data_IF_149051992245
#
_entry.id   IF_149051992245
#
_cell.length_a   1.000
_cell.length_b   1.000
_cell.length_c   1.000
_cell.angle_alpha   90.00
_cell.angle_beta   90.00
_cell.angle_gamma   90.00
#
_symmetry.space_group_name_H-M   'P 1'
#
loop_
_entity.id
_entity.type
_entity.pdbx_description
1 polymer ?
#
# COMPACT_ATOMS: atom_id res chain seq x y z
N UNK A 1 -24.69 -10.51 52.62
CA UNK A 1 -24.22 -9.52 53.53
C UNK A 1 -22.75 -9.46 52.96
N UNK A 2 -21.64 -8.39 53.29
CA UNK A 2 -22.15 -6.94 52.40
C UNK A 2 -21.81 -6.37 51.61
N UNK A 3 -21.99 -5.44 51.22
CA UNK A 3 -21.81 -4.37 50.05
C UNK A 3 -21.29 -3.00 50.56
N UNK A 4 -20.95 -2.30 49.66
CA UNK A 4 -20.87 -0.73 49.63
C UNK A 4 -19.30 -0.18 50.22
N UNK A 5 -18.88 0.52 49.27
CA UNK A 5 -18.55 2.42 49.24
C UNK A 5 -17.91 2.39 48.12
N UNK A 6 -18.29 3.12 46.77
CA UNK A 6 -18.39 4.44 46.58
C UNK A 6 -16.80 5.07 46.92
N UNK A 7 -16.41 5.83 45.94
CA UNK A 7 -16.29 7.18 45.43
C UNK A 7 -15.30 7.51 44.52
N UNK A 8 -15.98 8.68 43.20
CA UNK A 8 -15.02 9.80 42.94
C UNK A 8 -13.68 9.30 42.10
N UNK A 9 -13.37 9.87 41.04
CA UNK A 9 -13.67 11.40 40.80
C UNK A 9 -13.37 11.66 39.12
N UNK A 10 -14.30 12.45 38.78
CA UNK A 10 -14.16 13.36 37.46
C UNK A 10 -12.74 14.20 36.88
N UNK A 11 -12.11 13.96 36.57
CA UNK A 11 -11.25 15.59 35.69
C UNK A 11 -12.15 15.69 34.00
N UNK A 12 -12.10 17.03 34.18
CA UNK A 12 -12.52 17.70 32.99
C UNK A 12 -11.79 18.13 32.49
N UNK A 13 -11.74 18.13 30.95
CA UNK A 13 -10.57 18.88 29.80
C UNK A 13 -10.42 20.91 30.47
N UNK A 14 -9.33 20.81 29.62
CA UNK A 14 -8.99 22.15 29.42
C UNK A 14 -8.32 22.47 27.72
N UNK A 15 -9.28 23.40 27.46
CA UNK A 15 -9.47 24.23 26.10
C UNK A 15 -8.95 25.33 26.16
N UNK A 16 -7.78 25.95 25.49
CA UNK A 16 -7.56 27.36 25.56
C UNK A 16 -8.53 28.45 24.82
N UNK A 17 -9.13 29.04 24.89
CA UNK A 17 -9.75 30.25 23.79
C UNK A 17 -9.59 31.48 24.49
N UNK A 18 -8.62 32.18 23.53
CA UNK A 18 -7.92 33.52 24.13
C UNK A 18 -9.51 34.92 23.36
N UNK A 19 -10.26 34.89 25.15
CA UNK A 19 -10.91 35.94 24.75
C UNK A 19 -9.93 37.05 25.20
N UNK A 20 -10.16 38.21 24.25
CA UNK A 20 -10.08 39.89 24.69
C UNK A 20 -10.83 40.50 24.95
N UNK A 21 -11.08 41.56 26.71
CA UNK A 21 -11.75 42.31 26.75
C UNK A 21 -11.93 43.28 25.86
N UNK A 22 -13.55 43.59 25.64
CA UNK A 22 -13.44 44.65 24.90
C UNK A 22 -14.71 45.62 25.82
N UNK A 23 -14.53 46.70 26.31
CA UNK A 23 -15.28 47.31 27.52
C UNK A 23 -16.67 48.24 26.43
N UNK A 24 -17.61 47.95 26.80
CA UNK A 24 -19.02 48.38 26.02
C UNK A 24 -19.23 50.16 25.89
N UNK A 25 -19.14 50.58 24.47
CA UNK A 25 -19.10 51.74 24.67
C UNK A 25 -20.47 52.06 23.91
N UNK A 26 -20.80 53.02 24.91
CA UNK A 26 -22.44 53.81 24.38
C UNK A 26 -22.71 53.74 22.39
N UNK A 27 -23.53 53.29 21.50
CA UNK A 27 -23.80 53.12 20.58
C UNK A 27 -24.27 54.97 19.93
N UNK A 28 -23.21 55.81 19.21
CA UNK A 28 -23.40 56.68 18.33
C UNK A 28 -23.57 57.02 16.82
N UNK A 29 -24.84 57.35 16.59
CA UNK A 29 -25.20 57.53 14.86
C UNK A 29 -23.69 57.36 14.26
N UNK A 30 -24.22 56.85 12.96
CA UNK A 30 -23.27 56.83 11.86
C UNK A 30 -22.48 57.91 11.20
N UNK A 31 -21.29 58.26 11.27
CA UNK A 31 -20.70 58.69 10.40
C UNK A 31 -20.24 58.71 9.13
N UNK A 32 -20.14 59.55 7.76
CA UNK A 32 -19.72 59.21 6.54
C UNK A 32 -18.22 57.63 6.66
N UNK A 33 -18.29 56.73 6.26
CA UNK A 33 -17.00 56.00 6.43
C UNK A 33 -15.80 56.74 5.79
N UNK A 34 -14.80 56.66 6.12
CA UNK A 34 -13.56 57.17 5.34
C UNK A 34 -13.09 56.05 4.07
N UNK A 35 -12.38 56.30 3.06
CA UNK A 35 -12.58 55.25 2.46
C UNK A 35 -11.65 54.58 2.53
N UNK A 36 -11.94 53.08 1.75
CA UNK A 36 -11.09 52.21 1.88
C UNK A 36 -9.60 52.35 1.17
N UNK A 37 -8.35 52.19 1.89
CA UNK A 37 -7.16 52.42 1.12
C UNK A 37 -7.02 51.12 -0.08
N UNK A 38 -6.26 51.54 -1.08
CA UNK A 38 -5.67 50.84 -2.20
C UNK A 38 -5.81 49.70 -1.54
N UNK A 39 -5.94 48.25 -1.61
CA UNK A 39 -5.68 46.89 -1.48
C UNK A 39 -4.24 46.93 -2.33
N UNK A 40 -3.35 46.56 -1.81
CA UNK A 40 -2.09 46.33 -2.28
C UNK A 40 -2.26 44.52 -3.53
N UNK A 41 -1.79 44.69 -4.74
CA UNK A 41 -1.89 43.45 -4.71
C UNK A 41 -1.16 42.22 -4.25
N UNK A 42 -1.62 41.34 -3.54
CA UNK A 42 -1.28 40.02 -3.36
C UNK A 42 -0.17 39.49 -4.32
N UNK A 43 0.85 38.86 -3.89
CA UNK A 43 1.79 38.52 -4.95
C UNK A 43 0.88 36.97 -5.17
N UNK A 44 0.78 36.62 -6.50
CA UNK A 44 0.11 35.81 -7.54
C UNK A 44 0.23 34.27 -6.41
N UNK A 45 -0.17 33.75 -6.44
CA UNK A 45 -0.17 32.12 -6.23
C UNK A 45 -0.33 32.14 -7.44
N UNK A 46 1.32 31.19 -7.77
CA UNK A 46 1.31 30.95 -9.29
C UNK A 46 1.50 29.52 -8.76
N UNK A 47 0.61 28.95 -10.28
CA UNK A 47 0.41 27.44 -10.47
C UNK A 47 1.38 26.61 -9.64
N UNK A 48 0.44 25.90 -8.65
CA UNK A 48 1.78 25.13 -7.63
C UNK A 48 1.82 23.97 -9.12
N UNK A 49 2.79 23.92 -9.17
CA UNK A 49 3.27 22.98 -10.34
C UNK A 49 3.45 21.78 -9.68
N UNK A 50 2.95 20.65 -9.34
CA UNK A 50 3.28 19.44 -8.83
C UNK A 50 4.64 18.82 -8.99
N UNK A 51 5.19 17.94 -7.68
CA UNK A 51 6.37 17.42 -7.71
C UNK A 51 7.39 17.16 -9.03
N UNK A 52 8.04 17.25 -9.70
CA UNK A 52 8.72 17.41 -10.99
C UNK A 52 9.33 15.84 -11.07
N UNK A 53 9.18 14.99 -10.10
CA UNK A 53 9.30 13.63 -9.78
C UNK A 53 8.75 12.92 -8.46
N UNK A 54 8.38 11.92 -8.66
CA UNK A 54 7.96 10.51 -7.76
C UNK A 54 8.59 9.69 -7.87
N UNK A 55 8.97 9.81 -6.45
CA UNK A 55 9.69 8.11 -6.36
C UNK A 55 9.17 7.26 -5.02
N UNK A 56 8.74 5.77 -5.86
CA UNK A 56 8.25 4.83 -4.98
C UNK A 56 8.41 3.91 -4.62
N UNK A 57 9.03 3.68 -3.14
CA UNK A 57 9.45 2.08 -2.76
C UNK A 57 8.25 1.75 -1.85
N UNK A 58 7.77 0.57 -2.80
CA UNK A 58 7.17 -0.50 -2.24
C UNK A 58 7.92 -1.90 -1.35
N UNK A 59 7.97 -2.36 0.14
CA UNK A 59 8.36 -2.97 0.62
C UNK A 59 7.65 -4.54 1.22
N UNK A 60 8.00 -5.56 1.32
CA UNK A 60 6.78 -6.29 1.71
C UNK A 60 7.78 -7.49 2.11
N UNK A 61 7.05 -8.04 3.44
CA UNK A 61 7.41 -9.50 3.61
C UNK A 61 6.48 -9.93 3.87
N UNK A 62 6.64 -11.65 2.53
CA UNK A 62 5.54 -12.57 3.17
C UNK A 62 6.30 -13.93 3.81
N UNK A 63 5.42 -14.32 4.52
CA UNK A 63 5.79 -15.65 5.23
C UNK A 63 4.29 -16.55 5.68
N UNK A 64 4.49 -17.63 5.72
CA UNK A 64 3.87 -19.20 6.11
C UNK A 64 3.51 -19.43 4.72
N UNK A 65 2.29 -20.37 4.97
CA UNK A 65 1.89 -21.58 3.66
C UNK A 65 1.71 -20.37 2.33
N UNK A 66 1.26 -19.16 2.02
CA UNK A 66 1.20 -18.66 0.97
C UNK A 66 2.08 -17.79 0.50
N UNK A 67 3.70 -17.96 1.26
CA UNK A 67 4.39 -17.93 0.33
C UNK A 67 5.16 -18.99 -0.85
N UNK A 68 4.83 -19.94 -0.90
CA UNK A 68 5.44 -21.27 -1.11
C UNK A 68 4.26 -21.31 -2.42
N UNK A 69 2.61 -21.04 -2.33
CA UNK A 69 1.99 -20.80 -3.10
C UNK A 69 2.29 -20.02 -4.08
N UNK A 70 2.65 -18.42 -4.06
CA UNK A 70 2.36 -17.46 -4.27
C UNK A 70 3.92 -17.23 -5.46
N UNK A 71 5.00 -18.10 -5.39
CA UNK A 71 5.97 -18.76 -6.10
C UNK A 71 6.03 -19.46 -7.21
N UNK A 72 5.09 -20.16 -6.85
CA UNK A 72 4.77 -21.08 -8.48
C UNK A 72 5.71 -22.30 -8.38
N UNK A 73 6.55 -22.76 -7.66
CA UNK A 73 7.71 -23.35 -7.29
C UNK A 73 7.31 -24.66 -7.03
N UNK A 74 7.51 -26.00 -7.34
CA UNK A 74 7.23 -27.23 -6.56
C UNK A 74 7.77 -26.77 -5.04
N UNK A 75 6.79 -27.34 -4.08
CA UNK A 75 7.78 -27.80 -2.86
C UNK A 75 9.27 -28.44 -3.04
N UNK A 76 10.06 -27.87 -2.33
CA UNK A 76 11.04 -28.74 -2.57
C UNK A 76 10.88 -30.48 -1.39
N UNK A 77 11.32 -31.52 -1.36
CA UNK A 77 11.43 -32.23 -0.71
C UNK A 77 11.77 -31.58 1.45
N UNK A 78 12.68 -30.79 1.40
CA UNK A 78 13.00 -30.04 2.03
C UNK A 78 12.03 -29.27 3.16
N UNK A 79 11.61 -28.14 1.64
CA UNK A 79 10.54 -27.54 2.32
C UNK A 79 8.74 -28.55 2.57
N UNK A 80 8.72 -29.73 1.80
CA UNK A 80 7.75 -30.90 2.94
C UNK A 80 7.86 -30.98 3.79
N UNK A 81 9.08 -31.51 4.01
CA UNK A 81 9.71 -32.20 5.34
C UNK A 81 9.48 -31.30 6.93
N UNK A 82 10.28 -30.12 6.29
CA UNK A 82 9.57 -29.02 7.30
C UNK A 82 8.40 -28.83 7.77
N UNK A 83 7.35 -28.78 7.03
CA UNK A 83 5.82 -28.53 6.71
C UNK A 83 5.65 -29.70 7.09
N UNK A 84 6.10 -30.74 7.15
CA UNK A 84 5.56 -32.06 8.18
C UNK A 84 6.22 -32.31 9.48
N UNK A 85 7.16 -31.57 9.57
CA UNK A 85 7.82 -30.77 10.75
C UNK A 85 7.31 -30.25 12.18
N UNK A 86 6.26 -29.44 10.90
CA UNK A 86 5.15 -28.28 11.61
C UNK A 86 6.19 -26.87 11.81
N UNK A 87 7.29 -26.54 10.80
CA UNK A 87 8.10 -25.30 10.57
C UNK A 87 7.61 -24.83 9.17
N UNK A 88 7.39 -23.45 9.96
CA UNK A 88 6.91 -22.49 8.79
C UNK A 88 7.92 -21.74 7.74
N UNK A 89 8.44 -21.88 6.84
CA UNK A 89 8.59 -21.36 5.44
C UNK A 89 9.48 -20.40 5.78
N UNK A 90 11.38 -19.82 5.62
CA UNK A 90 11.80 -18.90 5.63
C UNK A 90 11.12 -17.91 5.07
N UNK A 91 10.79 -16.81 5.94
CA UNK A 91 10.18 -15.41 5.29
C UNK A 91 11.41 -14.46 3.41
N UNK A 92 10.02 -13.93 2.75
CA UNK A 92 10.42 -13.97 1.66
C UNK A 92 10.27 -12.26 1.74
N UNK A 93 11.43 -11.25 1.65
CA UNK A 93 11.60 -9.91 1.01
C UNK A 93 11.43 -9.44 -0.30
N UNK A 94 10.58 -8.75 -0.24
CA UNK A 94 10.47 -8.13 -1.81
C UNK A 94 10.37 -6.41 -2.30
N UNK A 95 11.05 -5.96 -2.83
CA UNK A 95 11.12 -4.61 -3.09
C UNK A 95 11.00 -4.44 -4.55
N UNK A 96 10.29 -3.01 -4.34
CA UNK A 96 9.96 -2.78 -6.11
C UNK A 96 9.72 -1.24 -5.96
N UNK A 97 10.63 -0.90 -6.56
CA UNK A 97 10.97 0.62 -6.61
C UNK A 97 10.81 1.67 -8.15
N UNK A 98 10.54 2.48 -8.35
CA UNK A 98 9.09 2.99 -9.41
C UNK A 98 9.47 4.54 -9.10
N UNK A 99 9.94 5.50 -10.30
CA UNK A 99 10.49 6.39 -10.40
C UNK A 99 9.62 7.21 -11.42
N UNK A 100 8.95 8.12 -11.17
CA UNK A 100 8.10 8.73 -12.53
C UNK A 100 8.58 10.17 -12.64
N UNK A 101 8.74 10.72 -13.35
CA UNK A 101 9.06 12.04 -13.47
C UNK A 101 8.28 12.98 -14.75
N UNK A 102 7.92 14.40 -14.92
CA UNK A 102 7.38 15.26 -15.73
C UNK A 102 8.29 15.65 -16.65
N UNK A 103 9.94 15.48 -16.10
CA UNK A 103 11.24 16.27 -17.17
C UNK A 103 11.41 15.03 -17.92
N UNK A 104 12.24 15.01 -19.56
CA UNK A 104 12.27 14.59 -20.26
C UNK A 104 13.60 14.32 -20.17
N UNK A 105 14.12 12.91 -20.33
CA UNK A 105 15.72 12.79 -20.23
C UNK A 105 16.20 13.47 -21.07
N UNK A 106 17.55 13.71 -21.13
CA UNK A 106 18.56 14.12 -21.73
C UNK A 106 19.33 13.38 -22.47
N UNK A 107 19.03 12.24 -22.89
CA UNK A 107 19.30 10.82 -23.75
C UNK A 107 18.27 9.95 -23.46
N UNK A 108 19.26 8.61 -23.64
CA UNK A 108 18.51 7.19 -23.09
C UNK A 108 18.46 7.28 -21.65
N UNK A 109 17.17 7.20 -20.88
CA UNK A 109 16.40 7.51 -20.25
C UNK A 109 17.14 6.91 -18.89
N UNK A 110 18.08 7.13 -17.82
CA UNK A 110 18.44 6.52 -17.27
C UNK A 110 18.85 7.24 -15.71
N UNK A 111 18.22 5.95 -15.11
CA UNK A 111 18.02 6.36 -13.45
C UNK A 111 18.56 5.29 -12.79
N UNK A 112 19.15 5.41 -11.53
CA UNK A 112 19.28 4.42 -10.38
C UNK A 112 19.50 4.67 -9.14
N UNK A 113 18.96 3.73 -8.41
CA UNK A 113 18.84 4.03 -7.17
C UNK A 113 20.14 3.64 -6.21
N UNK A 114 21.07 3.34 -5.20
CA UNK A 114 21.52 3.61 -4.41
C UNK A 114 21.33 2.97 -3.45
N UNK A 115 20.80 2.06 -2.59
CA UNK A 115 20.41 1.60 -1.29
C UNK A 115 21.46 1.59 -0.11
N UNK A 116 20.73 1.23 1.03
CA UNK A 116 21.93 1.34 2.09
C UNK A 116 22.76 -0.36 2.03
N UNK A 117 24.21 -0.40 2.45
CA UNK A 117 24.78 -1.95 2.15
C UNK A 117 23.75 -2.94 2.77
N UNK A 118 23.59 -2.18 4.05
CA UNK A 118 22.59 -3.55 4.94
C UNK A 118 21.52 -3.98 3.75
N UNK A 119 21.03 -3.67 3.00
CA UNK A 119 19.94 -3.98 2.24
C UNK A 119 20.16 -5.52 1.52
N UNK A 120 21.87 -5.76 1.01
CA UNK A 120 22.49 -7.12 0.05
C UNK A 120 21.91 -6.73 -0.77
N UNK A 121 21.52 -5.89 -1.47
CA UNK A 121 21.39 -6.15 -3.20
C UNK A 121 22.21 -5.71 -3.90
N UNK A 122 23.12 -5.15 -3.58
CA UNK A 122 24.15 -4.00 -4.77
C UNK A 122 24.35 -2.77 -4.38
N UNK A 123 25.59 -2.18 -4.39
CA UNK A 123 25.13 -0.82 -4.43
C UNK A 123 24.91 0.28 -5.10
N UNK A 124 23.77 -0.50 -6.16
CA UNK A 124 23.28 0.67 -7.35
C UNK A 124 22.24 -0.42 -8.09
N UNK A 125 21.25 0.17 -8.18
CA UNK A 125 20.18 -0.80 -8.66
C UNK A 125 19.54 0.22 -9.82
N UNK A 126 19.88 -0.01 -10.96
CA UNK A 126 19.38 0.52 -11.99
C UNK A 126 17.58 0.64 -12.29
N UNK A 127 17.13 1.70 -12.72
CA UNK A 127 15.60 1.88 -12.80
C UNK A 127 15.14 1.89 -14.51
N UNK A 128 14.84 1.20 -15.25
CA UNK A 128 14.58 0.91 -16.44
C UNK A 128 13.51 1.44 -16.50
N UNK A 129 13.17 2.39 -18.32
CA UNK A 129 11.77 2.13 -18.37
C UNK A 129 11.73 0.75 -19.24
N UNK A 130 10.45 0.75 -19.56
CA UNK A 130 10.07 -0.40 -20.26
C UNK A 130 10.02 -0.10 -21.36
N UNK A 131 10.92 -0.73 -22.66
CA UNK A 131 11.06 -0.51 -23.74
C UNK A 131 9.36 -1.16 -24.38
N UNK A 132 8.66 0.19 -25.03
CA UNK A 132 7.28 0.25 -26.11
C UNK A 132 7.84 -0.59 -26.81
N UNK A 133 6.93 -1.72 -27.52
CA UNK A 133 7.47 -2.37 -28.73
C UNK A 133 6.39 -1.28 -29.98
N UNK A 134 6.01 -0.44 -29.15
CA UNK A 134 4.90 0.78 -30.12
C UNK A 134 5.26 2.11 -29.71
N UNK A 135 5.93 2.90 -30.55
CA UNK A 135 5.32 4.48 -30.06
C UNK A 135 3.63 4.90 -30.32
N UNK A 136 2.74 4.43 -29.43
CA UNK A 136 0.96 4.73 -29.74
C UNK A 136 0.18 4.54 -29.28
N UNK A 137 -0.11 5.65 -28.43
CA UNK A 137 -1.69 5.88 -27.97
C UNK A 137 -1.62 5.32 -26.42
N UNK A 138 -2.11 6.27 -25.43
CA UNK A 138 -2.51 5.93 -24.17
C UNK A 138 -3.94 5.08 -24.43
N UNK A 139 -4.16 4.03 -23.70
CA UNK A 139 -5.75 3.08 -23.53
C UNK A 139 -5.76 1.71 -24.75
N UNK A 140 -5.24 0.91 -24.65
CA UNK A 140 -5.52 -0.33 -25.35
C UNK A 140 -5.98 -1.30 -24.18
N UNK A 141 -6.92 -1.34 -23.83
CA UNK A 141 -7.27 -2.66 -22.59
C UNK A 141 -6.49 -4.04 -23.38
N UNK A 142 -5.71 -4.41 -22.44
CA UNK A 142 -4.90 -5.89 -22.51
C UNK A 142 -6.15 -6.75 -23.42
N UNK A 143 -5.99 -7.23 -24.75
CA UNK A 143 -6.96 -8.29 -24.96
C UNK A 143 -6.43 -9.39 -24.25
N UNK A 144 -7.58 -10.12 -23.35
CA UNK A 144 -7.11 -11.25 -22.72
C UNK A 144 -7.61 -12.06 -24.16
N UNK A 145 -6.42 -13.11 -24.46
CA UNK A 145 -7.10 -13.97 -25.50
C UNK A 145 -8.13 -14.27 -25.11
N UNK A 146 -9.18 -14.48 -25.82
CA UNK A 146 -10.82 -15.51 -25.02
C UNK A 146 -10.16 -16.82 -25.68
N UNK A 147 -9.59 -17.33 -25.09
CA UNK A 147 -9.86 -19.05 -24.70
C UNK A 147 -10.84 -19.35 -25.16
N UNK A 148 -10.77 -20.61 -26.31
CA UNK A 148 -11.75 -20.76 -27.39
C UNK A 148 -12.90 -21.12 -26.56
N UNK A 149 -14.19 -19.92 -26.78
CA UNK A 149 -15.53 -20.49 -25.81
C UNK A 149 -15.96 -21.85 -25.61
N UNK A 150 -15.27 -22.40 -26.65
CA UNK A 150 -16.66 -23.91 -26.39
C UNK A 150 -15.72 -24.98 -25.35
N UNK A 151 -14.89 -24.41 -24.44
CA UNK A 151 -14.18 -24.99 -23.89
C UNK A 151 -14.16 -24.57 -22.16
N UNK A 152 -14.96 -23.37 -22.74
CA UNK A 152 -15.26 -23.12 -21.10
C UNK A 152 -16.70 -23.78 -20.17
N UNK A 153 -15.94 -24.35 -19.22
CA UNK A 153 -16.56 -25.40 -18.16
C UNK A 153 -16.99 -24.41 -17.31
N UNK A 154 -18.29 -24.23 -17.17
CA UNK A 154 -19.03 -23.44 -15.91
C UNK A 154 -18.36 -24.13 -14.74
N UNK A 155 -17.63 -23.73 -14.20
CA UNK A 155 -17.24 -24.36 -12.25
C UNK A 155 -18.97 -24.09 -11.64
N UNK A 156 -19.07 -25.19 -11.43
CA UNK A 156 -20.05 -25.84 -10.37
C UNK A 156 -19.70 -25.07 -9.09
N UNK A 157 -19.35 -23.91 -8.80
CA UNK A 157 -19.01 -23.66 -7.05
C UNK A 157 -19.83 -22.70 -6.86
N UNK A 158 -19.27 -22.39 -5.40
CA UNK A 158 -19.72 -21.21 -4.40
C UNK A 158 -18.65 -20.78 -3.91
N UNK A 159 -18.98 -19.56 -4.20
CA UNK A 159 -17.69 -18.61 -3.06
C UNK A 159 -18.42 -18.28 -1.89
N UNK A 160 -18.06 -18.25 -1.53
CA UNK A 160 -18.34 -17.92 -0.07
C UNK A 160 -17.70 -16.73 0.96
N UNK A 161 -17.78 -15.43 0.77
CA UNK A 161 -17.35 -14.59 1.66
C UNK A 161 -17.68 -14.57 3.05
N UNK A 162 -16.40 -14.29 4.02
CA UNK A 162 -17.02 -13.95 5.03
C UNK A 162 -15.95 -12.73 5.84
N UNK A 163 -16.34 -11.60 6.71
CA UNK A 163 -15.77 -10.78 6.90
C UNK A 163 -15.76 -10.29 8.33
N UNK A 164 -14.91 -9.59 9.21
CA UNK A 164 -14.41 -9.20 10.45
C UNK A 164 -14.36 -10.57 11.36
N UNK A 165 -13.84 -10.37 12.17
CA UNK A 165 -13.12 -11.03 13.54
C UNK A 165 -14.06 -11.90 14.43
N UNK A 166 -15.23 -12.09 14.18
CA UNK A 166 -16.11 -12.65 15.26
C UNK A 166 -15.99 -14.47 14.93
N UNK A 167 -16.32 -14.84 16.11
CA UNK A 167 -16.82 -16.98 15.95
C UNK A 167 -17.93 -16.97 15.27
N UNK A 168 -18.81 -16.27 15.32
CA UNK A 168 -20.27 -16.43 13.84
C UNK A 168 -20.47 -14.91 13.01
N UNK A 169 -20.08 -14.87 12.15
CA UNK A 169 -20.70 -14.22 10.71
C UNK A 169 -21.41 -13.35 10.93
N UNK A 170 -21.69 -12.19 11.12
CA UNK A 170 -22.36 -11.06 11.57
C UNK A 170 -23.97 -11.13 10.55
N UNK A 171 -24.74 -10.21 10.54
CA UNK A 171 -25.68 -10.32 9.52
C UNK A 171 -25.23 -9.96 8.35
N UNK A 172 -25.81 -10.31 7.87
CA UNK A 172 -25.54 -10.63 6.15
C UNK A 172 -24.28 -11.20 5.40
N UNK A 173 -23.86 -11.78 6.50
CA UNK A 173 -22.71 -13.12 5.99
C UNK A 173 -23.18 -14.22 5.94
N UNK A 174 -22.46 -15.03 5.16
CA UNK A 174 -21.59 -14.86 4.00
C UNK A 174 -22.37 -14.42 2.85
N UNK A 175 -21.53 -13.50 1.86
CA UNK A 175 -21.42 -13.19 0.56
C UNK A 175 -21.77 -14.45 -0.23
N UNK A 176 -22.73 -15.05 -0.52
CA UNK A 176 -22.55 -16.16 -1.88
C UNK A 176 -22.58 -15.81 -2.80
N UNK A 177 -21.74 -16.14 -4.08
CA UNK A 177 -21.41 -16.09 -5.30
C UNK A 177 -21.65 -17.24 -5.33
N UNK A 178 -22.49 -17.60 -6.65
CA UNK A 178 -22.76 -18.69 -7.10
C UNK A 178 -22.81 -18.70 -8.50
N UNK A 179 -21.58 -19.76 -8.90
CA UNK A 179 -20.86 -19.67 -10.29
C UNK A 179 -21.89 -20.18 -11.11
N UNK A 180 -22.42 -21.17 -10.51
CA UNK A 180 -23.99 -21.76 -11.15
C UNK A 180 -24.93 -21.17 -12.04
N UNK A 181 -25.23 -19.89 -11.45
CA UNK A 181 -25.96 -18.60 -11.79
C UNK A 181 -25.71 -17.24 -12.42
N UNK A 182 -24.40 -17.34 -12.20
CA UNK A 182 -23.90 -16.60 -12.82
C UNK A 182 -23.88 -16.36 -14.52
N UNK A 183 -24.49 -15.93 -15.31
CA UNK A 183 -23.97 -15.66 -16.96
C UNK A 183 -22.46 -15.00 -17.25
N UNK A 184 -22.32 -15.35 -18.52
CA UNK A 184 -20.91 -14.68 -18.99
C UNK A 184 -21.18 -13.24 -19.22
N UNK A 185 -20.30 -12.73 -18.41
CA UNK A 185 -20.29 -11.13 -18.00
C UNK A 185 -21.45 -10.58 -17.41
N UNK A 186 -22.07 -11.57 -16.42
CA UNK A 186 -22.46 -10.64 -15.37
C UNK A 186 -22.33 -9.98 -14.08
N UNK A 187 -22.21 -8.81 -13.76
CA UNK A 187 -21.57 -7.90 -12.74
C UNK A 187 -21.79 -8.81 -11.34
N UNK A 188 -20.42 -8.91 -11.03
CA UNK A 188 -20.33 -9.66 -9.57
C UNK A 188 -21.05 -9.21 -8.29
N UNK A 189 -21.74 -9.20 -7.21
CA UNK A 189 -22.68 -8.42 -6.75
C UNK A 189 -21.52 -7.39 -5.74
N UNK A 190 -22.42 -6.08 -5.57
CA UNK A 190 -21.10 -5.10 -5.19
C UNK A 190 -21.08 -5.79 -3.63
N UNK A 191 -19.50 -5.82 -3.07
CA UNK A 191 -18.97 -6.12 -2.06
C UNK A 191 -19.18 -4.70 -1.37
N UNK A 192 -20.65 -4.23 -1.14
CA UNK A 192 -20.65 -3.49 0.23
C UNK A 192 -19.78 -3.49 1.18
N UNK A 193 -18.55 -2.05 1.03
CA UNK A 193 -18.08 -1.44 2.06
C UNK A 193 -16.91 -2.15 3.57
N UNK A 194 -16.94 -3.86 3.57
CA UNK A 194 -16.76 -4.52 4.47
C UNK A 194 -14.82 -4.71 4.73
N UNK A 195 -14.48 -4.11 3.44
CA UNK A 195 -12.89 -3.90 3.95
C UNK A 195 -12.65 -3.03 2.87
N UNK A 196 -12.07 -1.71 3.48
CA UNK A 196 -11.56 -0.46 2.76
C UNK A 196 -10.02 -0.74 2.83
N UNK A 197 -9.77 -1.62 2.08
CA UNK A 197 -8.29 -2.28 1.59
C UNK A 197 -8.02 -0.98 0.61
N UNK A 198 -7.02 0.23 1.48
CA UNK A 198 -6.53 1.30 0.71
C UNK A 198 -5.26 0.13 0.27
N UNK A 199 -5.31 -0.30 -1.27
CA UNK A 199 -4.55 -0.03 -1.98
C UNK A 199 -3.29 0.92 -2.59
N UNK A 200 -2.27 -0.15 -2.65
CA UNK A 200 -1.53 1.06 -2.84
C UNK A 200 -1.55 1.75 -4.21
N UNK A 201 -1.45 2.91 -4.64
CA UNK A 201 -1.29 3.40 -5.71
C UNK A 201 0.00 4.26 -6.24
N UNK A 202 1.44 2.70 -6.86
CA UNK A 202 2.62 3.32 -7.29
C UNK A 202 2.28 4.03 -8.48
N UNK A 203 3.69 5.05 -9.14
CA UNK A 203 3.26 5.37 -10.43
C UNK A 203 3.27 4.18 -11.49
N UNK A 204 2.55 3.98 -12.33
CA UNK A 204 2.78 3.31 -13.53
C UNK A 204 3.49 4.09 -14.95
N UNK A 205 3.95 2.99 -15.89
CA UNK A 205 4.41 3.46 -16.80
C UNK A 205 3.44 3.85 -17.77
N UNK A 206 4.05 5.12 -18.71
CA UNK A 206 2.90 5.40 -19.63
C UNK A 206 1.51 7.14 -19.03
N UNK A 207 1.84 6.85 -17.54
CA UNK A 207 1.41 7.66 -16.96
C UNK A 207 2.30 9.61 -16.92
N UNK A 208 3.26 9.18 -17.03
CA UNK A 208 4.87 10.43 -16.98
C UNK A 208 5.37 10.36 -18.03
N UNK A 209 6.13 11.39 -18.19
CA UNK A 209 6.98 12.13 -19.61
C UNK A 209 8.26 10.64 -19.42
N UNK A 210 8.87 10.53 -18.38
CA UNK A 210 10.16 9.18 -18.26
C UNK A 210 9.17 8.14 -16.90
N UNK A 211 10.19 7.71 -17.13
CA UNK A 211 9.41 6.59 -15.73
C UNK A 211 10.75 5.25 -15.81
N UNK A 212 11.04 5.06 -14.49
CA UNK A 212 12.02 3.90 -14.17
C UNK A 212 11.17 2.95 -13.16
N UNK A 213 11.75 1.48 -13.72
CA UNK A 213 11.39 1.16 -12.27
C UNK A 213 12.49 -0.30 -11.89
N UNK A 214 12.45 -0.90 -10.72
CA UNK A 214 13.20 -2.54 -10.37
C UNK A 214 12.19 -3.15 -9.38
N UNK A 215 12.41 -4.32 -9.61
CA UNK A 215 13.46 -4.96 -10.78
C UNK A 215 12.89 -4.97 -11.75
N UNK A 216 13.76 -5.25 -12.71
CA UNK A 216 13.25 -5.28 -14.35
C UNK A 216 14.24 -5.96 -14.99
N UNK A 217 14.44 -6.22 -16.32
CA UNK A 217 15.34 -7.57 -17.20
C UNK A 217 17.09 -7.08 -16.96
N UNK A 218 17.83 -5.84 -16.62
CA UNK A 218 18.93 -5.64 -16.13
C UNK A 218 19.43 -6.57 -15.08
N UNK A 219 18.31 -5.83 -13.52
CA UNK A 219 18.68 -6.82 -12.34
C UNK A 219 17.71 -7.20 -11.95
N UNK A 220 17.62 -8.43 -11.78
CA UNK A 220 16.23 -9.21 -10.65
C UNK A 220 17.16 -9.39 -9.55
N UNK A 221 17.32 -9.11 -8.16
CA UNK A 221 18.17 -9.74 -6.96
C UNK A 221 16.99 -9.94 -6.33
N UNK A 222 16.98 -11.06 -5.74
CA UNK A 222 15.98 -11.20 -4.63
C UNK A 222 16.37 -10.56 -3.24
N UNK A 223 15.89 -9.83 -2.40
CA UNK A 223 16.41 -9.21 -1.02
C UNK A 223 16.33 -10.15 -0.30
N UNK A 224 17.68 -10.22 0.28
CA UNK A 224 17.62 -11.57 1.67
C UNK A 224 17.21 -11.39 2.87
N UNK A 225 16.68 -12.19 3.07
CA UNK A 225 16.32 -12.75 4.50
C UNK A 225 15.92 -11.63 5.83
N UNK A 226 17.78 -11.24 5.82
CA UNK A 226 18.47 -10.57 6.78
C UNK A 226 18.75 -9.14 6.23
N UNK A 227 18.01 -8.38 4.88
CA UNK A 227 18.43 -7.54 4.44
C UNK A 227 17.50 -6.40 4.95
N UNK A 228 18.24 -5.06 5.17
CA UNK A 228 17.50 -3.75 5.81
C UNK A 228 17.70 -2.57 4.73
N UNK A 229 16.32 -2.25 4.86
CA UNK A 229 16.33 -0.76 4.02
C UNK A 229 16.92 0.44 5.06
N UNK A 230 17.17 0.15 6.44
CA UNK A 230 17.36 1.61 7.18
C UNK A 230 19.06 1.84 6.52
N UNK A 231 18.57 3.11 6.80
CA UNK A 231 20.01 4.50 6.62
C UNK A 231 19.78 4.93 5.13
N UNK A 232 20.99 5.26 4.70
CA UNK A 232 21.06 6.43 3.40
C UNK A 232 20.56 5.56 2.54
N UNK A 233 19.93 6.33 1.45
CA UNK A 233 19.41 6.15 0.12
C UNK A 233 19.69 7.73 -0.83
N UNK A 234 19.78 7.33 -1.93
CA UNK A 234 19.78 7.92 -2.93
C UNK A 234 19.08 7.45 -4.26
N UNK A 235 18.64 8.53 -5.07
CA UNK A 235 17.94 8.08 -6.55
C UNK A 235 18.97 9.24 -7.51
N UNK A 236 19.76 8.95 -8.55
CA UNK A 236 20.04 9.57 -9.69
C UNK A 236 19.60 9.24 -10.71
N UNK A 237 19.48 10.39 -11.75
CA UNK A 237 18.76 9.66 -13.20
C UNK A 237 19.19 11.07 -13.96
N UNK A 238 18.80 11.21 -15.37
CA UNK A 238 19.22 12.23 -15.94
C UNK A 238 17.61 12.86 -16.36
N UNK A 239 16.37 11.98 -16.03
CA UNK A 239 15.40 12.21 -16.32
C UNK A 239 14.93 12.94 -14.89
N UNK A 240 15.63 12.97 -13.47
CA UNK A 240 15.30 13.16 -12.00
C UNK A 240 15.73 14.72 -11.33
N UNK A 241 15.60 15.39 -10.64
CA UNK A 241 16.44 15.65 -9.63
C UNK A 241 16.89 14.87 -8.52
N UNK A 242 17.86 15.08 -7.82
CA UNK A 242 19.03 14.14 -6.92
C UNK A 242 18.00 13.63 -6.06
N UNK A 243 17.41 12.66 -5.15
CA UNK A 243 16.96 12.33 -4.09
C UNK A 243 17.42 11.32 -3.41
N UNK A 244 17.60 12.52 -2.39
CA UNK A 244 18.25 11.17 -0.90
C UNK A 244 17.71 11.38 0.27
N UNK A 245 17.24 10.40 0.57
CA UNK A 245 16.49 10.42 2.22
C UNK A 245 17.42 9.11 2.87
N UNK A 246 16.85 9.20 4.18
CA UNK A 246 17.32 8.14 5.35
C UNK A 246 15.97 7.56 5.85
N UNK A 247 16.12 6.31 5.32
CA UNK A 247 14.89 5.71 6.19
C UNK A 247 15.10 5.04 8.00
N UNK A 248 14.62 5.04 8.80
CA UNK A 248 14.57 4.48 9.87
C UNK A 248 14.13 3.39 10.09
N UNK A 249 14.42 2.71 11.23
CA UNK A 249 13.66 1.21 11.85
C UNK A 249 12.51 1.09 11.76
N UNK A 250 11.83 2.01 12.36
CA UNK A 250 10.26 2.09 12.01
C UNK A 250 9.85 1.77 10.62
N UNK A 251 10.39 2.13 9.43
CA UNK A 251 9.93 2.13 7.92
C UNK A 251 11.02 0.78 7.13
N UNK A 252 11.78 -0.07 7.98
CA UNK A 252 12.34 -1.56 7.40
C UNK A 252 11.20 -2.42 7.46
N UNK A 253 11.36 -3.56 6.62
CA UNK A 253 10.80 -4.71 6.39
C UNK A 253 10.06 -5.07 7.94
N UNK A 254 9.01 -5.08 7.63
CA UNK A 254 8.05 -6.02 8.83
C UNK A 254 8.72 -6.72 9.16
N UNK A 255 8.83 -7.23 10.39
CA UNK A 255 9.15 -9.08 10.60
C UNK A 255 8.07 -9.78 10.20
N UNK A 256 8.17 -11.56 9.93
CA UNK A 256 7.81 -12.55 9.47
C UNK A 256 6.48 -12.64 10.36
N UNK A 257 5.69 -12.58 9.71
CA UNK A 257 4.14 -13.27 10.41
C UNK A 257 4.31 -14.66 11.19
N UNK A 258 4.17 -14.83 12.00
CA UNK A 258 4.65 -16.34 12.91
C UNK A 258 2.78 -16.78 13.23
N UNK A 259 2.39 -17.57 12.51
CA UNK A 259 1.13 -17.80 12.53
C UNK A 259 0.85 -19.73 12.95
N UNK A 260 0.30 -19.96 13.59
CA UNK A 260 0.06 -21.02 14.49
C UNK A 260 -1.27 -21.27 14.46
N UNK A 261 -1.48 -22.99 14.16
CA UNK A 261 -3.15 -23.40 13.96
C UNK A 261 -2.96 -23.88 15.46
N UNK A 262 -4.46 -23.12 15.65
CA UNK A 262 -4.88 -23.39 17.82
C UNK A 262 -5.72 -23.91 17.74
N UNK A 263 -5.64 -25.21 16.34
CA UNK A 263 -7.41 -26.31 16.65
C UNK A 263 -8.37 -25.68 16.33
N UNK A 264 -9.24 -26.63 16.23
CA UNK A 264 -10.54 -26.60 15.65
C UNK A 264 -11.46 -25.73 16.35
N UNK A 265 -12.45 -24.83 15.80
CA UNK A 265 -12.99 -24.43 16.54
C UNK A 265 -14.49 -24.97 17.30
N UNK A 266 -15.26 -24.67 17.58
CA UNK A 266 -16.98 -25.48 17.87
C UNK A 266 -17.14 -25.42 16.88
N UNK A 267 -17.85 -23.97 16.04
CA UNK A 267 -18.34 -23.88 14.80
C UNK A 267 -17.49 -24.65 13.80
N UNK A 268 -16.82 -25.54 13.29
CA UNK A 268 -16.17 -25.65 12.69
C UNK A 268 -14.75 -25.17 11.88
N UNK A 269 -14.46 -24.32 12.49
CA UNK A 269 -13.79 -23.20 11.80
C UNK A 269 -11.91 -23.80 12.56
N UNK A 270 -10.79 -23.05 12.09
CA UNK A 270 -9.80 -23.38 12.12
C UNK A 270 -9.31 -22.10 13.06
N UNK A 271 -8.66 -21.95 14.06
CA UNK A 271 -8.24 -21.41 14.84
C UNK A 271 -6.98 -20.70 14.68
N UNK A 272 -6.51 -19.80 14.06
CA UNK A 272 -5.79 -18.78 13.86
C UNK A 272 -4.82 -17.95 15.12
N UNK A 273 -3.86 -18.33 15.83
CA UNK A 273 -2.89 -17.38 16.55
C UNK A 273 -1.50 -16.66 15.90
N UNK A 274 -1.22 -15.11 15.84
CA UNK A 274 0.21 -14.72 16.07
C UNK A 274 0.10 -14.19 17.11
N UNK A 275 1.67 -14.09 16.74
CA UNK A 275 2.56 -12.88 18.45
C UNK A 275 2.00 -11.83 17.61
N UNK A 276 1.80 -10.69 18.01
CA UNK A 276 2.37 -9.04 17.67
C UNK A 276 3.45 -8.89 17.08
N UNK A 277 3.53 -8.02 15.87
CA UNK A 277 4.78 -7.61 15.32
C UNK A 277 5.07 -6.66 15.99
N UNK A 278 6.66 -6.55 16.79
CA UNK A 278 7.12 -5.97 17.07
C UNK A 278 8.07 -4.74 16.45
#
# INVERSE_FOLDING_TARGET
MRAVRILGVCAVAVVFSVGGVATAQKRRAPGPAPAAPPARPQPGVGPITGPVADYWVSAATTSGFGSQLMTGKRPSMGSLLNMAAGQASAPQRSLTLQLSSSQAPSGPPEAAHAPPPALGVGASLPLLSPVSDKPGKPGAPRETDPGDPSTYQRPKAKLMIYWGCGEHAGPGQPLVIDFSTLGPGSPLPDLGGGVQVRSERPPVFGTSVSYGHWPNERTRVNVPATGSLVGAHSVHGDYSPDIAFEVTPDLDFMPPLNVQDAGPTPAGGKRLSWSPLQ
#
